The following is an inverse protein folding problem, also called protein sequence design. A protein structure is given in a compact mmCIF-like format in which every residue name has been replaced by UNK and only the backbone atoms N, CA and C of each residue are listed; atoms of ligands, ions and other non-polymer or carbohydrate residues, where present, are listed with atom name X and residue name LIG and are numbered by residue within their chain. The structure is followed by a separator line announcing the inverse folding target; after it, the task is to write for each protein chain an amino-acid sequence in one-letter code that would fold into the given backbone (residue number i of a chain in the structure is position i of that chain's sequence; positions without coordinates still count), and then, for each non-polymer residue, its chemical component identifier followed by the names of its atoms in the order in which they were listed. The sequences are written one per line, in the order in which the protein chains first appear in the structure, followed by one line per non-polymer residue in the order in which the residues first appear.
data_IF_151335848835
#
_entry.id   IF_151335848835
#
_cell.length_a   1.000
_cell.length_b   1.000
_cell.length_c   1.000
_cell.angle_alpha   90.00
_cell.angle_beta   90.00
_cell.angle_gamma   90.00
#
_symmetry.space_group_name_H-M   'P 1'
#
loop_
_entity.id
_entity.type
_entity.pdbx_description
1 polymer ?
#
# COMPACT_ATOMS: atom_id res chain seq x y z
N UNK A 1 -7.17 -0.71 13.20
CA UNK A 1 -5.72 -1.32 14.24
C UNK A 1 -7.04 -0.76 15.34
N UNK A 2 -6.63 -1.28 16.44
CA UNK A 2 -6.89 -0.73 18.05
C UNK A 2 -5.94 -0.77 18.27
N UNK A 3 -5.58 0.48 19.41
CA UNK A 3 -4.64 0.67 20.60
C UNK A 3 -3.74 -1.24 21.16
N UNK A 4 -2.88 -1.06 21.22
CA UNK A 4 -2.48 -2.47 21.49
C UNK A 4 -2.83 -3.68 20.81
N UNK A 5 -3.11 -3.82 19.71
CA UNK A 5 -3.13 -4.83 19.25
C UNK A 5 -1.80 -5.24 18.15
N UNK A 6 -1.53 -6.38 18.16
CA UNK A 6 -0.50 -7.40 17.61
C UNK A 6 -0.71 -7.57 16.31
N UNK A 7 -0.30 -7.37 15.34
CA UNK A 7 -0.39 -7.56 13.81
C UNK A 7 1.02 -8.52 13.03
N UNK A 8 0.90 -9.55 12.33
CA UNK A 8 2.44 -9.60 11.39
C UNK A 8 2.50 -8.76 10.39
N UNK A 9 3.32 -8.37 10.00
CA UNK A 9 4.00 -7.46 8.96
C UNK A 9 3.21 -8.19 7.39
N UNK A 10 2.85 -9.34 7.75
CA UNK A 10 2.34 -10.07 6.37
C UNK A 10 1.20 -9.22 6.47
N UNK A 11 0.18 -9.49 7.44
CA UNK A 11 -1.36 -9.26 7.83
C UNK A 11 -1.31 -7.63 7.47
N UNK A 12 -0.39 -6.71 7.65
CA UNK A 12 0.14 -5.56 7.87
C UNK A 12 -0.01 -5.15 5.80
N UNK A 13 0.69 -5.79 5.27
CA UNK A 13 0.39 -6.22 4.04
C UNK A 13 -0.46 -6.49 3.14
N UNK A 14 -1.17 -7.64 3.86
CA UNK A 14 -2.68 -7.78 3.15
C UNK A 14 -3.72 -6.35 3.48
N UNK A 15 -3.71 -6.04 4.49
CA UNK A 15 -4.56 -5.14 4.81
C UNK A 15 -4.52 -3.52 3.70
N UNK A 16 -2.94 -3.14 3.86
CA UNK A 16 -2.56 -2.38 2.81
C UNK A 16 -2.94 -2.94 1.18
N UNK A 17 -2.45 -3.69 1.06
CA UNK A 17 -2.72 -4.09 -0.65
C UNK A 17 -4.68 -4.60 -1.34
N UNK A 18 -4.87 -5.11 0.40
CA UNK A 18 -5.84 -5.62 -0.50
C UNK A 18 -6.99 -4.55 -0.56
N UNK A 19 -7.00 -3.96 0.90
CA UNK A 19 -8.06 -2.87 1.79
C UNK A 19 -7.72 -1.64 1.55
N UNK A 20 -6.64 -1.02 1.08
CA UNK A 20 -6.12 0.04 1.25
C UNK A 20 -6.47 0.49 2.55
N UNK A 21 -6.05 -0.31 4.00
CA UNK A 21 -5.82 0.11 5.29
C UNK A 21 -5.04 1.07 5.83
N UNK A 22 -5.65 2.42 5.61
CA UNK A 22 -5.08 3.78 6.28
C UNK A 22 -3.97 3.12 7.40
N UNK A 23 -4.43 3.20 8.83
CA UNK A 23 -4.33 3.10 10.12
C UNK A 23 -2.88 1.55 9.78
N UNK A 24 -3.31 0.24 8.78
CA UNK A 24 -2.37 -0.23 8.44
C UNK A 24 -0.70 0.28 7.47
N UNK A 25 -0.96 1.39 6.47
CA UNK A 25 0.09 2.21 6.43
C UNK A 25 0.80 3.02 6.87
N UNK A 26 0.22 3.51 8.17
CA UNK A 26 0.40 4.61 9.25
C UNK A 26 1.35 3.62 10.21
N UNK A 27 1.04 2.28 10.73
CA UNK A 27 1.35 1.90 11.59
C UNK A 27 2.50 0.89 10.85
N UNK A 28 2.57 0.96 9.66
CA UNK A 28 3.88 0.12 8.96
C UNK A 28 4.98 1.04 8.74
N UNK A 29 4.30 2.80 8.98
CA UNK A 29 5.50 3.91 8.60
C UNK A 29 5.98 3.84 9.38
N UNK A 30 5.63 3.95 10.55
CA UNK A 30 5.84 3.74 12.31
C UNK A 30 7.27 2.59 12.66
N UNK A 31 7.01 1.61 12.14
CA UNK A 31 7.64 0.50 12.30
C UNK A 31 8.90 0.33 11.68
N UNK A 32 8.61 0.80 10.46
CA UNK A 32 10.03 1.20 9.57
C UNK A 32 10.84 2.25 9.46
N UNK A 33 10.33 2.74 10.07
CA UNK A 33 10.88 4.22 9.99
C UNK A 33 11.09 5.05 11.38
N UNK A 34 10.47 5.06 12.53
CA UNK A 34 9.87 5.27 13.80
C UNK A 34 9.31 6.35 13.94
N UNK A 35 8.83 7.18 12.44
CA UNK A 35 7.34 8.16 12.66
C UNK A 35 7.02 7.93 10.96
N UNK A 36 5.87 8.66 10.98
CA UNK A 36 5.23 8.82 9.39
C UNK A 36 6.21 10.04 9.34
N UNK A 37 6.82 10.94 9.79
CA UNK A 37 7.72 11.94 8.93
C UNK A 37 8.75 11.46 8.53
N UNK A 38 9.55 10.50 9.39
CA UNK A 38 11.05 9.67 8.64
C UNK A 38 10.62 8.92 7.46
N UNK A 39 9.44 8.21 7.79
CA UNK A 39 8.84 7.23 6.50
C UNK A 39 9.05 8.25 5.30
N UNK A 40 7.77 9.54 5.30
CA UNK A 40 7.78 9.81 4.12
C UNK A 40 9.17 10.86 3.78
N UNK A 41 9.92 10.99 4.36
CA UNK A 41 11.35 11.44 4.01
C UNK A 41 11.87 10.31 3.10
N UNK A 42 12.17 9.02 3.45
CA UNK A 42 12.08 8.04 3.04
C UNK A 42 11.80 7.79 1.41
N UNK A 43 10.19 7.75 1.52
CA UNK A 43 9.55 7.78 0.38
C UNK A 43 9.70 8.54 -0.50
N UNK A 44 10.51 10.17 -0.38
CA UNK A 44 10.44 11.28 -1.03
C UNK A 44 12.13 10.95 -2.10
N UNK A 45 13.16 10.29 -0.78
CA UNK A 45 14.32 9.73 -1.01
C UNK A 45 14.24 8.99 -2.14
N UNK A 46 13.53 7.43 -2.11
CA UNK A 46 13.15 6.25 -2.84
C UNK A 46 12.70 6.99 -4.10
N UNK A 47 11.80 8.08 -4.11
CA UNK A 47 11.30 8.48 -5.80
C UNK A 47 12.33 9.75 -6.51
N UNK A 48 13.23 10.09 -5.60
CA UNK A 48 14.21 10.68 -6.19
C UNK A 48 15.40 9.82 -7.08
N UNK A 49 15.56 8.67 -6.10
CA UNK A 49 16.67 7.35 -6.61
C UNK A 49 15.88 6.87 -8.06
N UNK A 50 14.72 6.49 -7.67
CA UNK A 50 13.90 6.14 -9.25
C UNK A 50 13.62 6.85 -10.09
N UNK A 51 14.40 8.44 -10.02
CA UNK A 51 13.95 9.48 -10.79
C UNK A 51 13.06 10.22 -11.26
N UNK A 52 11.97 9.45 -10.34
CA UNK A 52 10.98 10.72 -10.43
C UNK A 52 10.34 11.98 -10.30
N UNK A 53 10.46 13.03 -10.97
CA UNK A 53 10.59 14.44 -11.11
C UNK A 53 9.10 14.77 -11.02
N UNK A 54 8.21 14.05 -10.97
CA UNK A 54 7.22 14.51 -10.90
C UNK A 54 6.12 14.14 -9.86
N UNK A 55 7.08 13.79 -8.71
CA UNK A 55 6.14 13.05 -7.32
C UNK A 55 6.92 14.03 -6.06
N UNK A 56 5.91 13.80 -5.09
CA UNK A 56 5.90 14.73 -3.70
C UNK A 56 5.37 13.67 -3.00
N UNK A 57 5.71 13.07 -1.94
CA UNK A 57 4.51 12.48 -0.95
C UNK A 57 4.67 13.31 0.58
N UNK A 58 3.21 13.15 0.84
CA UNK A 58 3.29 13.97 1.86
C UNK A 58 2.90 13.07 3.57
N UNK A 59 2.54 12.43 3.30
CA UNK A 59 1.71 10.88 4.10
C UNK A 59 2.07 9.58 3.02
N UNK A 60 1.92 8.23 4.29
CA UNK A 60 1.95 6.99 3.61
C UNK A 60 0.47 6.34 2.91
N UNK A 61 -0.56 7.10 2.95
CA UNK A 61 -2.01 6.73 3.07
C UNK A 61 -2.64 7.18 1.62
N UNK A 62 -1.73 8.30 0.92
CA UNK A 62 -2.34 8.77 -0.17
C UNK A 62 -3.31 10.01 0.51
N UNK A 63 -3.89 10.43 1.86
CA UNK A 63 -4.92 11.22 1.38
C UNK A 63 -4.53 12.12 1.21
N UNK A 64 -5.67 13.31 0.89
CA UNK A 64 -4.88 14.60 0.23
C UNK A 64 -4.87 15.47 1.31
N UNK A 65 -3.43 16.23 0.76
CA UNK A 65 -2.62 16.82 1.38
C UNK A 65 -2.19 17.79 0.60
N UNK A 66 -1.41 18.74 1.22
CA UNK A 66 -1.20 20.20 0.43
C UNK A 66 -0.11 19.79 0.13
N UNK A 67 0.80 19.99 -1.38
CA UNK A 67 1.59 19.26 -1.90
C UNK A 67 1.99 17.89 -2.17
N UNK A 68 1.11 17.03 -1.49
CA UNK A 68 0.93 15.37 -2.06
C UNK A 68 0.35 15.11 -3.92
N UNK A 69 1.24 15.09 -4.61
CA UNK A 69 0.91 14.49 -6.37
C UNK A 69 2.53 13.60 -6.88
N UNK A 70 1.91 12.79 -7.84
CA UNK A 70 2.44 12.00 -8.52
C UNK A 70 2.27 12.38 -9.93
N UNK A 71 2.36 11.80 -10.93
CA UNK A 71 2.22 11.76 -12.61
C UNK A 71 2.16 10.18 -13.07
N UNK A 72 1.04 10.20 -14.19
CA UNK A 72 0.66 8.79 -14.38
C UNK A 72 2.54 8.15 -15.03
N UNK A 73 3.14 8.72 -15.69
CA UNK A 73 3.98 8.45 -15.69
C UNK A 73 5.31 7.77 -14.68
N UNK A 74 5.14 8.40 -13.52
CA UNK A 74 6.24 8.77 -12.07
C UNK A 74 5.44 7.07 -11.73
N UNK A 75 3.85 7.18 -11.50
CA UNK A 75 2.90 5.61 -10.78
C UNK A 75 3.70 4.49 -11.93
N UNK A 76 3.86 4.52 -13.15
CA UNK A 76 3.78 3.45 -13.54
C UNK A 76 5.12 2.95 -13.79
N UNK A 77 6.78 3.82 -13.30
CA UNK A 77 7.99 3.64 -13.23
C UNK A 77 7.89 2.95 -11.45
N UNK A 78 7.17 3.48 -10.88
CA UNK A 78 6.92 2.78 -9.17
C UNK A 78 6.28 1.66 -9.45
N UNK A 79 5.31 1.56 -10.20
CA UNK A 79 4.48 -0.10 -10.35
C UNK A 79 5.90 -1.02 -10.88
N UNK A 80 6.19 -0.09 -12.11
CA UNK A 80 7.65 -1.07 -12.71
C UNK A 80 8.70 -1.79 -11.98
N UNK A 81 8.95 -0.83 -10.84
CA UNK A 81 9.52 -0.96 -9.84
C UNK A 81 9.57 -2.21 -8.53
N UNK A 82 8.18 -1.73 -8.47
CA UNK A 82 7.76 -2.52 -7.08
C UNK A 82 7.60 -4.54 -7.59
N UNK A 83 7.38 -4.76 -9.11
CA UNK A 83 6.80 -5.71 -9.90
C UNK A 83 8.12 -6.46 -9.67
N UNK A 84 9.86 -5.75 -9.09
CA UNK A 84 10.85 -6.28 -9.06
C UNK A 84 10.61 -7.37 -8.17
N UNK A 85 9.73 -7.17 -7.00
CA UNK A 85 9.47 -7.70 -6.01
C UNK A 85 8.44 -8.98 -6.19
N UNK A 86 9.12 -10.24 -6.73
CA UNK A 86 7.84 -11.35 -7.03
C UNK A 86 7.01 -11.95 -6.38
N UNK A 87 7.20 -11.49 -4.49
CA UNK A 87 6.13 -11.86 -3.89
C UNK A 87 5.13 -11.07 -3.58
N UNK A 88 5.36 -9.78 -4.29
CA UNK A 88 3.80 -8.59 -4.37
C UNK A 88 2.89 -8.75 -4.68
N UNK A 89 2.68 -10.07 -5.93
CA UNK A 89 1.45 -9.95 -6.72
C UNK A 89 0.62 -11.25 -5.64
N UNK A 90 1.44 -11.71 -4.87
CA UNK A 90 0.87 -12.79 -4.20
C UNK A 90 -0.32 -11.59 -2.85
N UNK A 91 0.00 -10.53 -3.03
CA UNK A 91 -1.21 -9.62 -2.04
C UNK A 91 -1.98 -8.89 -3.13
N UNK A 92 -1.37 -8.48 -4.39
CA UNK A 92 -1.78 -7.22 -4.62
C UNK A 92 -3.11 -7.95 -5.79
N UNK A 93 -3.05 -9.17 -6.35
CA UNK A 93 -3.49 -10.44 -7.06
C UNK A 93 -4.41 -10.78 -6.33
N UNK A 94 -4.57 -10.94 -4.76
CA UNK A 94 -5.72 -11.40 -4.25
C UNK A 94 -6.81 -10.47 -4.27
N UNK A 95 -8.02 -11.17 -4.54
CA UNK A 95 -9.41 -10.65 -4.68
C UNK A 95 -9.78 -10.59 -3.45
N UNK A 96 -9.93 -12.01 -2.07
CA UNK A 96 -9.95 -11.74 -1.11
C UNK A 96 -9.55 -12.34 -0.02
N UNK A 97 -8.86 -12.26 0.96
CA UNK A 97 -8.48 -12.85 2.15
C UNK A 97 -8.95 -12.07 3.57
N UNK A 98 -8.46 -12.74 4.61
CA UNK A 98 -8.56 -12.67 6.17
C UNK A 98 -7.65 -12.49 6.71
N UNK A 99 -7.38 -11.57 7.52
CA UNK A 99 -7.07 -10.88 9.04
C UNK A 99 -6.98 -11.78 9.84
N UNK A 100 -6.44 -11.88 10.85
CA UNK A 100 -6.09 -12.60 12.27
C UNK A 100 -7.14 -13.80 11.67
N UNK A 101 -7.23 -14.68 10.60
CA UNK A 101 -7.95 -15.87 10.11
C UNK A 101 -8.22 -17.08 11.19
N UNK A 102 -7.23 -17.17 12.06
CA UNK A 102 -7.41 -18.54 12.43
C UNK A 102 -7.62 -18.06 14.48
N UNK A 103 -8.29 -16.70 14.63
CA UNK A 103 -9.27 -15.92 15.94
C UNK A 103 -10.37 -15.74 16.08
N UNK A 104 -10.72 -15.21 16.66
CA UNK A 104 -12.30 -14.87 17.16
C UNK A 104 -12.12 -13.39 16.29
N UNK A 105 -11.10 -12.79 16.28
CA UNK A 105 -11.22 -11.37 15.67
C UNK A 105 -10.89 -11.40 13.84
N UNK A 106 -11.26 -12.57 13.52
CA UNK A 106 -10.94 -12.88 12.35
C UNK A 106 -12.13 -11.49 11.12
N UNK A 107 -11.54 -11.07 10.06
CA UNK A 107 -11.41 -9.97 9.62
C UNK A 107 -11.05 -10.39 7.98
N UNK A 108 -12.34 -9.88 7.25
CA UNK A 108 -12.31 -10.19 5.79
C UNK A 108 -11.84 -9.18 4.76
N UNK A 109 -11.24 -9.13 4.02
CA UNK A 109 -10.75 -8.04 2.87
C UNK A 109 -11.20 -8.44 1.99
N UNK A 110 -11.42 -7.33 0.80
CA UNK A 110 -12.34 -7.67 -0.58
C UNK A 110 -11.28 -6.65 -1.27
N UNK A 111 -10.17 -6.95 -2.47
CA UNK A 111 -9.23 -6.27 -3.08
C UNK A 111 -10.32 -5.05 -3.50
N UNK A 112 -10.09 -3.73 -3.16
CA UNK A 112 -10.97 -2.25 -3.89
C UNK A 112 -10.59 -2.58 -5.40
N UNK A 113 -9.88 -3.33 -6.28
CA UNK A 113 -9.46 -3.54 -7.45
C UNK A 113 -10.14 -4.53 -7.90
N UNK A 114 -11.42 -4.01 -8.22
CA UNK A 114 -12.20 -5.16 -9.11
C UNK A 114 -12.34 -5.96 -10.40
N UNK A 115 -11.01 -5.33 -11.19
CA UNK A 115 -10.97 -6.33 -12.14
C UNK A 115 -9.87 -7.70 -12.06
N UNK A 116 -9.39 -7.46 -11.07
CA UNK A 116 -8.68 -8.87 -10.42
C UNK A 116 -9.67 -9.81 -10.61
N UNK A 117 -11.15 -9.96 -10.62
CA UNK A 117 -12.13 -10.84 -10.21
C UNK A 117 -12.61 -11.00 -11.85
N UNK A 118 -12.53 -9.94 -12.56
CA UNK A 118 -13.34 -10.11 -14.26
C UNK A 118 -12.12 -9.81 -15.43
N UNK A 119 -11.03 -9.94 -15.17
CA UNK A 119 -10.37 -10.06 -16.54
C UNK A 119 -8.94 -10.61 -16.20
N UNK A 120 -9.17 -11.47 -16.93
CA UNK A 120 -7.42 -12.44 -16.79
C UNK A 120 -6.78 -11.60 -17.25
N UNK A 121 -5.13 -12.12 -16.45
CA UNK A 121 -3.76 -11.67 -16.60
C UNK A 121 -3.62 -9.94 -16.20
N UNK A 122 -4.90 -9.84 -14.90
CA UNK A 122 -4.22 -8.81 -13.98
C UNK A 122 -3.87 -9.23 -12.77
N UNK A 123 -2.44 -8.54 -13.02
CA UNK A 123 -1.28 -8.62 -11.46
C UNK A 123 -1.65 -8.28 -10.46
N UNK A 124 -2.71 -6.73 -10.04
CA UNK A 124 -3.03 -6.72 -9.35
C UNK A 124 -3.02 -4.88 -8.79
N UNK A 125 -1.64 -4.39 -9.59
CA UNK A 125 -0.75 -3.53 -8.92
C UNK A 125 -1.33 -2.84 -7.53
N UNK A 126 -2.44 -1.55 -7.93
CA UNK A 126 -3.32 -0.91 -7.23
C UNK A 126 -4.46 0.06 -7.59
N UNK A 127 -5.57 0.41 -6.96
CA UNK A 127 -6.84 1.40 -7.07
C UNK A 127 -6.44 2.43 -6.10
N UNK A 128 -6.98 3.70 -6.30
CA UNK A 128 -6.68 5.06 -5.43
C UNK A 128 -7.73 5.60 -5.91
N UNK A 129 -8.31 6.50 -4.93
CA UNK A 129 -8.80 7.83 -4.98
C UNK A 129 -9.00 9.24 -3.97
N UNK A 130 -8.84 10.00 -4.51
CA UNK A 130 -9.31 11.21 -3.72
C UNK A 130 -9.76 12.10 -4.22
N UNK A 131 -11.10 12.57 -3.32
CA UNK A 131 -11.59 13.16 -3.80
C UNK A 131 -11.60 15.24 -3.83
#
# INVERSE_FOLDING_TARGET
LEPGEEMTVKEMLKGIAIASGNDASVAMAEFISGSEEEFVKKMNKKAKELGLKNTSFKNPTGLTEEGHYSSAYDMAIMAKELLKYESITKFTGTYEDYLRENTDKKFWLVNTNRLIKFYPGVDGVKTGYTG
#
